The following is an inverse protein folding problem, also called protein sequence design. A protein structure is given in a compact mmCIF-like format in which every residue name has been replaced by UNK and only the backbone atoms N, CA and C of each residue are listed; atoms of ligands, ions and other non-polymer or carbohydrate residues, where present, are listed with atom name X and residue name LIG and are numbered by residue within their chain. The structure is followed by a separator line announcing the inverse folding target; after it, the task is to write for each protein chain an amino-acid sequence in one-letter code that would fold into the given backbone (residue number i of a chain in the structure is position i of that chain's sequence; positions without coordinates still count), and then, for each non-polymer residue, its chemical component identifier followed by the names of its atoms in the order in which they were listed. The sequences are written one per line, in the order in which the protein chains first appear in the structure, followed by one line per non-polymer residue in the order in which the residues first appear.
data_IF_623075878895
#
_entry.id   IF_623075878895
#
_cell.length_a   1.000
_cell.length_b   1.000
_cell.length_c   1.000
_cell.angle_alpha   90.00
_cell.angle_beta   90.00
_cell.angle_gamma   90.00
#
_symmetry.space_group_name_H-M   'P 1'
#
loop_
_entity.id
_entity.type
_entity.pdbx_description
1 polymer ?
#
# COMPACT_ATOMS: atom_id res chain seq x y z
N UNK A 1 -13.69 -3.73 28.32
CA UNK A 1 -12.37 -4.33 27.46
C UNK A 1 -11.81 -3.43 26.35
N UNK A 2 -10.30 -3.57 26.02
CA UNK A 2 -9.49 -3.31 25.06
C UNK A 2 -10.22 -3.34 23.88
N UNK A 3 -10.55 -2.81 23.09
CA UNK A 3 -11.38 -3.25 21.35
C UNK A 3 -10.00 -3.86 20.78
N UNK A 4 -9.74 -4.91 19.96
CA UNK A 4 -8.87 -4.98 19.28
C UNK A 4 -8.62 -3.98 18.13
N UNK A 5 -7.22 -3.90 18.01
CA UNK A 5 -6.34 -3.16 17.02
C UNK A 5 -6.66 -3.73 15.67
N UNK A 6 -7.22 -3.41 14.52
CA UNK A 6 -7.03 -4.38 13.16
C UNK A 6 -6.11 -3.63 12.56
N UNK A 7 -5.22 -4.18 12.08
CA UNK A 7 -4.36 -3.24 11.09
C UNK A 7 -4.57 -3.88 9.77
N UNK A 8 -4.37 -3.40 8.82
CA UNK A 8 -4.91 -3.69 7.12
C UNK A 8 -3.94 -3.39 6.37
N UNK A 9 -3.34 -4.06 5.74
CA UNK A 9 -2.95 -3.73 4.59
C UNK A 9 -3.77 -2.72 3.39
N UNK A 10 -3.33 -2.39 2.19
CA UNK A 10 -4.32 -1.90 0.80
C UNK A 10 -3.84 -2.93 -0.52
N UNK A 11 -2.92 -2.83 -0.89
CA UNK A 11 -2.50 -3.45 -1.67
C UNK A 11 -2.69 -5.12 -1.71
N UNK A 12 -3.89 -5.60 -2.82
CA UNK A 12 -4.68 -6.88 -2.26
C UNK A 12 -4.93 -7.34 -1.20
N UNK A 13 -5.69 -6.23 -0.37
CA UNK A 13 -6.19 -6.67 0.63
C UNK A 13 -7.86 -5.76 1.02
N UNK A 14 -7.43 -3.97 0.66
CA UNK A 14 -8.74 -3.49 0.43
C UNK A 14 -8.74 -3.03 -0.75
N UNK A 15 -7.94 -2.70 -1.80
CA UNK A 15 -7.74 -2.43 -3.18
C UNK A 15 -6.75 -3.35 -4.00
N UNK A 16 -6.83 -3.23 -5.28
CA UNK A 16 -6.34 -4.32 -5.99
C UNK A 16 -5.00 -3.69 -6.03
N UNK A 17 -3.58 -4.16 -6.61
CA UNK A 17 -2.29 -3.99 -6.39
C UNK A 17 -1.77 -3.27 -7.92
N UNK A 18 -0.90 -2.30 -8.24
CA UNK A 18 -0.46 -2.14 -9.25
C UNK A 18 0.25 -2.40 -10.57
N UNK A 19 0.13 -4.09 -10.26
CA UNK A 19 0.60 -4.84 -11.52
C UNK A 19 0.15 -4.13 -12.77
N UNK A 20 -1.38 -4.24 -13.08
CA UNK A 20 -1.58 -3.68 -14.71
C UNK A 20 -1.12 -2.54 -14.68
N UNK A 21 -0.43 -1.41 -14.67
CA UNK A 21 -0.44 -0.22 -14.71
C UNK A 21 1.30 -0.80 -14.95
N UNK A 22 1.90 -1.60 -14.60
CA UNK A 22 2.98 -2.00 -15.47
C UNK A 22 3.03 -2.47 -16.76
N UNK A 23 2.26 -3.58 -16.74
CA UNK A 23 1.97 -3.82 -18.22
C UNK A 23 1.49 -2.70 -19.14
N UNK A 24 0.23 -1.91 -18.63
CA UNK A 24 0.19 -0.22 -19.44
C UNK A 24 1.35 0.23 -20.05
N UNK A 25 2.36 0.41 -19.00
CA UNK A 25 3.68 1.25 -19.02
C UNK A 25 4.78 0.46 -19.79
N UNK A 26 4.78 -0.97 -19.71
CA UNK A 26 5.22 -1.93 -20.69
C UNK A 26 5.10 -1.93 -22.43
N UNK A 27 3.78 -2.29 -22.50
CA UNK A 27 2.99 -1.58 -24.07
C UNK A 27 3.72 -0.16 -24.46
N UNK A 28 3.14 0.97 -23.61
CA UNK A 28 3.53 2.07 -24.27
C UNK A 28 4.60 2.45 -24.71
N UNK A 29 5.71 1.82 -23.67
CA UNK A 29 7.21 2.11 -23.75
C UNK A 29 7.53 1.29 -25.23
N UNK A 30 6.89 0.46 -25.43
CA UNK A 30 7.29 -0.84 -26.20
C UNK A 30 8.54 -1.10 -26.05
N UNK A 31 8.21 -1.61 -24.64
CA UNK A 31 9.66 -2.46 -24.10
C UNK A 31 9.43 -3.84 -23.48
N UNK A 32 9.89 -5.18 -23.30
CA UNK A 32 9.68 -6.17 -22.41
C UNK A 32 9.07 -5.90 -20.69
N UNK A 33 7.97 -6.20 -20.66
CA UNK A 33 7.97 -6.10 -18.91
C UNK A 33 8.68 -6.05 -17.97
N UNK A 34 9.91 -7.38 -18.12
CA UNK A 34 11.02 -7.46 -17.35
C UNK A 34 11.82 -6.57 -17.58
N UNK A 35 12.34 -5.55 -18.56
CA UNK A 35 13.22 -4.86 -19.24
C UNK A 35 12.65 -3.37 -18.03
N UNK A 36 11.26 -3.23 -17.97
CA UNK A 36 10.56 -1.58 -17.37
C UNK A 36 11.10 -1.83 -15.84
N UNK A 37 10.25 -3.53 -15.30
CA UNK A 37 11.06 -3.67 -14.06
C UNK A 37 11.64 -3.92 -13.57
N UNK A 38 12.97 -4.17 -14.08
CA UNK A 38 14.16 -4.14 -14.15
C UNK A 38 14.97 -2.80 -13.68
N UNK A 39 14.63 -1.97 -14.79
CA UNK A 39 14.62 -0.08 -14.79
C UNK A 39 14.44 0.50 -13.62
N UNK A 40 13.03 0.10 -13.27
CA UNK A 40 11.95 0.77 -12.09
C UNK A 40 12.90 0.02 -10.65
N UNK A 41 12.75 -1.21 -10.54
CA UNK A 41 13.69 -1.46 -10.05
C UNK A 41 15.16 -0.58 -9.18
N UNK A 42 15.98 -0.93 -10.02
CA UNK A 42 16.91 -0.36 -10.10
C UNK A 42 17.41 1.63 -10.05
N UNK A 43 16.43 1.85 -10.43
CA UNK A 43 16.44 3.30 -10.19
C UNK A 43 15.99 3.76 -9.45
N UNK A 44 14.54 3.36 -9.40
CA UNK A 44 13.71 4.51 -8.66
C UNK A 44 12.96 3.97 -7.90
N UNK A 45 12.29 2.34 -7.84
CA UNK A 45 11.75 1.82 -6.82
C UNK A 45 11.95 1.81 -5.16
N UNK A 46 13.16 1.75 -4.67
CA UNK A 46 13.16 2.00 -3.40
C UNK A 46 12.96 3.35 -2.99
N UNK A 47 13.26 4.72 -3.77
CA UNK A 47 13.23 5.70 -3.33
C UNK A 47 11.46 6.58 -3.71
N UNK A 48 10.97 5.92 -4.62
CA UNK A 48 9.29 5.87 -4.56
C UNK A 48 8.83 5.39 -2.80
N UNK A 49 9.14 4.21 -2.87
CA UNK A 49 8.08 3.54 -1.84
C UNK A 49 8.20 4.21 -0.30
N UNK A 50 9.89 4.83 -0.27
CA UNK A 50 10.27 5.76 1.13
C UNK A 50 9.69 7.04 0.94
N UNK A 51 9.76 7.64 0.14
CA UNK A 51 9.07 8.70 -0.02
C UNK A 51 10.63 10.15 -0.14
N UNK A 52 11.42 9.36 -0.70
CA UNK A 52 12.55 10.15 -0.87
C UNK A 52 12.53 10.50 -2.18
N UNK A 53 12.00 10.53 -3.44
CA UNK A 53 11.25 11.14 -4.37
C UNK A 53 9.39 11.66 -4.06
N UNK A 54 9.10 12.15 -4.71
CA UNK A 54 7.90 13.31 -5.06
C UNK A 54 7.28 12.15 -5.91
N UNK A 55 5.91 12.58 -6.43
CA UNK A 55 5.28 11.87 -7.31
C UNK A 55 5.43 12.87 -8.51
N UNK A 56 5.81 14.09 -8.74
CA UNK A 56 6.08 14.92 -9.90
C UNK A 56 7.60 14.44 -10.22
N UNK A 57 8.65 14.22 -9.26
CA UNK A 57 9.75 13.25 -9.57
C UNK A 57 9.58 11.76 -10.35
N UNK A 58 8.91 11.35 -9.78
CA UNK A 58 8.39 9.95 -10.44
C UNK A 58 7.55 10.15 -11.90
N UNK A 59 6.93 11.03 -11.99
CA UNK A 59 6.28 11.44 -13.46
C UNK A 59 7.32 11.90 -14.54
N UNK A 60 8.23 13.02 -14.03
CA UNK A 60 9.63 13.18 -14.55
C UNK A 60 10.48 12.16 -15.45
N UNK A 61 10.94 11.25 -14.33
CA UNK A 61 12.03 10.12 -14.24
C UNK A 61 11.11 9.31 -15.70
N UNK A 62 9.93 8.75 -15.07
CA UNK A 62 9.40 7.94 -16.04
C UNK A 62 8.77 8.57 -17.76
N UNK A 63 8.84 10.15 -17.71
CA UNK A 63 8.99 10.56 -19.58
C UNK A 63 10.34 10.59 -19.59
N UNK A 64 10.97 10.89 -18.81
CA UNK A 64 12.55 11.04 -19.54
C UNK A 64 13.22 9.50 -19.55
N UNK A 65 12.49 8.23 -18.70
CA UNK A 65 13.14 7.09 -19.12
C UNK A 65 12.54 6.37 -20.71
N UNK A 66 11.52 6.81 -20.50
CA UNK A 66 10.45 6.18 -21.47
C UNK A 66 9.65 7.57 -21.94
N UNK A 67 10.30 8.33 -23.53
CA UNK A 67 10.13 9.33 -23.79
C UNK A 67 8.87 8.71 -25.13
N UNK A 68 8.45 7.69 -25.08
CA UNK A 68 7.21 7.93 -26.18
C UNK A 68 6.33 7.23 -25.27
N UNK A 69 6.32 7.58 -23.72
CA UNK A 69 4.43 7.17 -23.09
C UNK A 69 3.77 8.28 -22.96
N UNK A 70 2.23 8.10 -23.17
CA UNK A 70 1.76 9.10 -22.54
C UNK A 70 1.31 9.42 -21.06
N UNK A 71 1.74 10.48 -20.34
CA UNK A 71 1.72 10.82 -19.21
C UNK A 71 0.56 10.78 -18.37
N UNK A 72 -0.88 11.34 -19.26
CA UNK A 72 -1.98 11.72 -18.17
C UNK A 72 -2.20 10.29 -18.85
N UNK A 73 -2.47 9.72 -19.77
CA UNK A 73 -3.00 8.40 -19.88
C UNK A 73 -2.80 7.20 -18.98
N UNK A 74 -1.45 7.27 -18.54
CA UNK A 74 -0.78 6.63 -17.51
C UNK A 74 -0.67 7.06 -15.98
N UNK A 75 -1.64 8.46 -16.21
CA UNK A 75 -2.04 8.87 -14.40
C UNK A 75 -3.11 8.13 -14.44
N UNK A 76 -3.76 8.14 -15.40
CA UNK A 76 -5.67 7.35 -15.53
C UNK A 76 -5.59 6.10 -15.41
N UNK A 77 -4.70 5.39 -16.04
CA UNK A 77 -4.35 3.72 -15.70
C UNK A 77 -3.60 3.57 -14.39
N UNK A 78 -2.56 4.61 -13.93
CA UNK A 78 -2.14 4.34 -12.17
C UNK A 78 -3.62 4.51 -11.57
N UNK A 79 -4.26 5.01 -11.29
CA UNK A 79 -5.67 5.30 -10.57
C UNK A 79 -6.31 4.38 -10.75
N UNK A 80 -6.62 4.20 -11.98
CA UNK A 80 -7.77 3.05 -12.06
C UNK A 80 -7.16 1.46 -11.56
N UNK A 81 -6.07 1.29 -11.65
CA UNK A 81 -5.51 0.25 -10.68
C UNK A 81 -5.56 -0.07 -9.64
N UNK A 82 -6.20 1.07 -8.27
CA UNK A 82 -6.14 1.00 -6.72
C UNK A 82 -7.84 0.61 -6.76
N UNK A 83 -8.33 -0.48 -7.31
CA UNK A 83 -9.67 -0.34 -7.31
C UNK A 83 -10.53 -1.39 -5.84
N UNK A 84 -10.90 -0.57 -5.74
CA UNK A 84 -11.45 -1.44 -4.50
C UNK A 84 -12.22 -2.85 -3.95
N UNK A 85 -11.64 -3.43 -3.14
CA UNK A 85 -11.92 -5.03 -3.17
C UNK A 85 -13.31 -5.45 -2.00
N UNK A 86 -13.77 -6.19 -1.95
CA UNK A 86 -15.34 -6.91 -1.28
C UNK A 86 -14.45 -6.23 0.51
N UNK A 87 -13.38 -6.75 0.82
CA UNK A 87 -12.81 -6.51 2.05
C UNK A 87 -13.22 -4.88 2.46
N UNK A 88 -13.21 -3.91 1.47
CA UNK A 88 -13.69 -2.29 1.49
C UNK A 88 -14.72 -2.28 2.39
N UNK A 89 -15.73 -3.09 2.30
CA UNK A 89 -17.20 -2.76 2.23
C UNK A 89 -17.42 -3.55 3.70
N UNK A 90 -16.55 -3.92 4.58
CA UNK A 90 -16.64 -4.34 5.59
C UNK A 90 -15.94 -3.41 6.79
N UNK A 91 -15.45 -2.08 6.34
CA UNK A 91 -15.00 -1.03 7.44
C UNK A 91 -15.94 -0.75 8.31
N UNK A 92 -16.90 -0.52 8.00
CA UNK A 92 -18.28 -0.32 9.25
C UNK A 92 -18.33 -1.35 10.26
N UNK A 93 -18.49 -2.31 9.61
CA UNK A 93 -18.88 -3.29 10.94
C UNK A 93 -18.01 -3.44 11.19
N UNK A 94 -16.03 -3.76 11.27
CA UNK A 94 -15.22 -4.14 11.93
C UNK A 94 -15.39 -2.71 12.84
N UNK A 95 -15.49 -1.66 12.15
CA UNK A 95 -15.26 -0.45 12.99
C UNK A 95 -16.18 -0.34 14.69
N UNK A 96 -16.85 -1.41 14.39
CA UNK A 96 -17.94 -1.32 15.44
C UNK A 96 -17.60 -2.56 16.54
N UNK A 97 -16.20 -3.24 16.33
CA UNK A 97 -15.87 -4.14 17.14
C UNK A 97 -14.04 -3.69 17.55
N UNK A 98 -13.76 -2.86 16.60
CA UNK A 98 -12.57 -2.77 16.63
C UNK A 98 -11.87 -1.38 16.18
N UNK A 99 -10.61 -0.99 16.37
CA UNK A 99 -10.33 0.26 15.74
C UNK A 99 -9.33 -0.30 14.89
N UNK A 100 -9.82 0.67 13.64
CA UNK A 100 -9.05 0.46 12.15
C UNK A 100 -7.75 0.97 12.07
N UNK A 101 -6.93 0.73 11.72
CA UNK A 101 -5.44 0.74 11.21
C UNK A 101 -4.82 0.53 9.73
N UNK A 102 -4.46 1.50 9.03
CA UNK A 102 -3.65 1.21 8.14
C UNK A 102 -2.32 1.06 7.93
N UNK A 103 -1.65 0.32 7.41
CA UNK A 103 -0.04 0.18 7.50
C UNK A 103 -0.31 -0.95 5.80
N UNK A 104 0.51 0.42 4.93
CA UNK A 104 0.87 -0.22 3.76
C UNK A 104 2.22 0.55 3.16
N UNK A 105 2.44 -0.20 2.13
CA UNK A 105 3.71 0.09 1.51
C UNK A 105 2.91 0.48 0.05
N UNK A 106 3.05 1.81 -0.19
CA UNK A 106 2.84 2.56 -0.94
C UNK A 106 3.05 4.37 -1.31
N UNK A 107 2.38 5.12 -1.55
CA UNK A 107 2.54 6.83 -1.91
C UNK A 107 1.06 6.98 -1.41
N UNK A 108 1.21 7.88 -0.28
CA UNK A 108 0.25 8.64 0.54
C UNK A 108 -0.64 9.46 -0.76
N UNK A 109 -0.12 10.02 -1.78
CA UNK A 109 -0.88 10.34 -2.80
C UNK A 109 -2.42 9.76 -3.52
N UNK A 110 -1.57 8.50 -3.93
CA UNK A 110 -2.45 7.41 -4.68
C UNK A 110 -3.68 6.74 -3.80
N UNK A 111 -3.18 7.30 -2.37
CA UNK A 111 -4.29 5.78 -1.15
C UNK A 111 -5.33 6.99 -0.90
N UNK A 112 -4.96 8.20 -0.38
CA UNK A 112 -5.81 8.99 0.10
C UNK A 112 -7.10 9.18 -0.36
N UNK A 113 -7.00 9.16 -1.55
CA UNK A 113 -8.17 9.27 -2.57
C UNK A 113 -9.22 8.15 -2.31
N UNK A 114 -8.53 7.06 -2.32
CA UNK A 114 -9.32 5.77 -2.06
C UNK A 114 -10.05 5.30 -0.77
N UNK A 115 -8.80 6.17 0.56
CA UNK A 115 -9.17 5.98 1.86
C UNK A 115 -10.26 7.41 2.67
N UNK A 116 -10.51 8.15 1.72
CA UNK A 116 -11.37 9.52 2.20
C UNK A 116 -13.02 9.69 2.42
N UNK A 117 -13.15 8.19 1.91
CA UNK A 117 -14.84 8.22 2.23
C UNK A 117 -14.72 7.11 3.76
N UNK A 118 -13.72 6.61 3.86
CA UNK A 118 -14.04 5.88 5.33
C UNK A 118 -12.38 6.45 6.52
N UNK A 119 -12.48 7.64 6.62
CA UNK A 119 -11.55 8.67 6.97
C UNK A 119 -11.90 8.52 8.42
N UNK A 120 -13.29 8.62 8.59
CA UNK A 120 -13.91 8.67 10.06
C UNK A 120 -14.10 7.56 10.68
N UNK A 121 -13.77 6.29 9.97
CA UNK A 121 -13.67 5.03 10.66
C UNK A 121 -12.13 4.66 10.83
N UNK A 122 -11.17 5.50 10.67
CA UNK A 122 -9.97 4.95 10.66
C UNK A 122 -9.65 5.84 12.24
N UNK A 123 -8.74 4.91 12.63
CA UNK A 123 -8.05 5.38 13.94
C UNK A 123 -6.51 5.82 13.61
N UNK A 124 -6.07 5.48 13.02
CA UNK A 124 -4.26 5.67 12.29
C UNK A 124 -4.15 5.16 10.87
N UNK A 125 -3.39 6.09 10.26
CA UNK A 125 -2.61 5.56 9.28
C UNK A 125 -1.36 5.65 8.94
N UNK A 126 -0.42 4.44 8.37
CA UNK A 126 0.93 4.62 8.30
C UNK A 126 1.19 3.65 7.07
N UNK A 127 1.81 4.95 6.14
CA UNK A 127 1.97 4.79 4.88
C UNK A 127 3.72 5.01 4.48
N UNK A 128 4.43 4.12 3.63
CA UNK A 128 5.87 3.79 3.95
C UNK A 128 6.00 5.04 3.10
N UNK A 129 5.81 6.12 2.09
CA UNK A 129 5.92 7.22 1.29
C UNK A 129 6.25 8.04 2.80
N UNK A 130 5.37 8.43 3.56
CA UNK A 130 5.71 9.19 4.53
C UNK A 130 6.13 8.84 5.90
N UNK A 131 6.65 7.56 5.98
CA UNK A 131 7.23 6.76 6.91
C UNK A 131 8.77 6.71 7.09
N UNK A 132 9.28 7.10 5.47
CA UNK A 132 10.53 6.50 5.13
C UNK A 132 10.89 5.50 4.98
N UNK A 133 10.16 4.35 5.38
CA UNK A 133 10.62 3.07 5.84
C UNK A 133 9.11 2.04 5.27
N UNK A 134 9.61 1.32 4.52
CA UNK A 134 8.58 -0.01 4.03
C UNK A 134 8.61 -1.40 5.04
N UNK A 135 7.72 -2.01 4.57
CA UNK A 135 7.29 -3.84 5.26
C UNK A 135 8.27 -4.14 4.33
N UNK A 136 8.88 -5.32 4.38
CA UNK A 136 9.26 -5.86 5.64
C UNK A 136 9.85 -5.61 6.84
N UNK A 137 10.17 -4.13 6.58
CA UNK A 137 11.17 -3.73 7.68
C UNK A 137 10.85 -3.20 9.14
N UNK A 138 11.33 -4.00 9.98
CA UNK A 138 10.71 -3.69 11.20
C UNK A 138 10.26 -2.60 12.25
N UNK A 139 11.19 -1.34 11.35
CA UNK A 139 10.46 -0.17 12.17
C UNK A 139 9.56 0.23 11.61
N UNK A 140 8.65 0.67 10.27
CA UNK A 140 7.38 0.56 10.18
C UNK A 140 6.30 0.08 10.77
N UNK A 141 6.49 -0.91 11.36
CA UNK A 141 5.35 -1.85 12.55
C UNK A 141 5.57 -0.95 13.83
N UNK A 142 6.85 -0.49 14.54
CA UNK A 142 7.70 0.69 15.07
C UNK A 142 6.46 1.28 15.25
N UNK A 143 6.60 1.94 13.75
CA UNK A 143 5.58 3.33 13.60
C UNK A 143 4.21 3.50 13.89
N UNK A 144 4.04 2.58 13.05
CA UNK A 144 2.44 1.77 13.51
C UNK A 144 2.02 1.64 14.91
N UNK A 145 2.94 1.17 15.62
CA UNK A 145 2.78 0.53 17.23
C UNK A 145 2.53 2.12 17.87
N UNK A 146 3.15 3.19 17.48
CA UNK A 146 3.80 3.98 17.96
C UNK A 146 2.34 5.20 17.90
N UNK A 147 1.21 4.95 16.81
CA UNK A 147 0.13 5.37 16.71
C UNK A 147 -0.96 4.42 17.52
N UNK A 148 -1.00 2.96 17.60
CA UNK A 148 -1.86 2.67 18.58
C UNK A 148 -1.72 2.84 20.03
N UNK A 149 -0.68 2.68 20.13
CA UNK A 149 -0.20 2.64 21.77
C UNK A 149 -0.23 1.99 22.49
N UNK A 150 -0.27 1.26 23.39
CA UNK A 150 -0.60 0.66 24.37
C UNK A 150 -1.76 -0.70 24.08
N UNK A 151 -2.64 -0.27 23.43
CA UNK A 151 -3.75 -1.00 22.68
C UNK A 151 -3.22 -2.94 22.58
N UNK A 152 -3.83 -3.76 22.97
CA UNK A 152 -4.25 -5.08 22.10
C UNK A 152 -5.64 -5.82 22.36
N UNK A 153 -5.36 -6.20 21.94
CA UNK A 153 -4.92 -7.49 20.70
C UNK A 153 -4.67 -6.60 19.36
N UNK A 154 -3.90 -6.91 19.13
CA UNK A 154 -3.45 -6.43 17.60
C UNK A 154 -3.72 -7.91 16.37
N UNK A 155 -4.47 -7.46 15.44
CA UNK A 155 -4.52 -7.94 14.07
C UNK A 155 -3.98 -7.38 12.89
N UNK A 156 -3.17 -8.09 12.92
CA UNK A 156 -2.59 -7.91 11.11
C UNK A 156 -2.76 -8.43 10.15
N UNK A 157 -3.58 -8.06 9.09
CA UNK A 157 -4.00 -8.44 7.54
C UNK A 157 -3.41 -8.08 6.51
N UNK A 158 -2.96 -8.96 6.18
CA UNK A 158 -1.71 -8.64 4.64
C UNK A 158 -1.77 -9.63 3.85
N UNK A 159 -1.59 -9.53 2.18
CA UNK A 159 -1.58 -10.69 1.13
C UNK A 159 -0.30 -11.24 1.18
N UNK A 160 1.11 -10.57 1.70
CA UNK A 160 2.61 -10.94 1.58
C UNK A 160 2.47 -11.91 2.94
N UNK A 161 3.09 -12.82 2.85
CA UNK A 161 3.56 -13.45 3.80
C UNK A 161 4.91 -12.72 4.71
N UNK A 162 5.87 -12.45 3.37
CA UNK A 162 7.06 -11.58 3.95
C UNK A 162 6.39 -10.31 5.37
N UNK A 163 5.30 -9.57 4.80
CA UNK A 163 5.33 -8.67 5.85
C UNK A 163 4.64 -9.32 7.17
N UNK A 164 3.52 -10.40 7.15
CA UNK A 164 3.17 -11.13 8.84
C UNK A 164 3.99 -11.95 9.42
N UNK A 165 5.29 -11.84 8.58
CA UNK A 165 6.59 -12.43 9.77
C UNK A 165 7.62 -11.77 10.70
N UNK A 166 7.36 -10.43 10.20
CA UNK A 166 8.09 -9.46 11.32
C UNK A 166 6.96 -8.96 12.35
N UNK A 167 5.45 -9.20 11.75
CA UNK A 167 4.22 -8.83 12.61
C UNK A 167 4.30 -9.94 13.80
N UNK A 168 4.59 -10.74 13.60
CA UNK A 168 4.65 -12.07 14.32
C UNK A 168 5.70 -12.29 15.60
N UNK A 169 6.83 -12.06 14.82
CA UNK A 169 7.90 -11.87 16.14
C UNK A 169 7.87 -10.58 16.87
N UNK A 170 7.06 -9.43 16.57
CA UNK A 170 6.73 -8.18 17.33
C UNK A 170 5.43 -8.51 18.46
N UNK A 171 4.56 -10.47 18.64
CA UNK A 171 3.68 -10.33 18.77
C UNK A 171 2.25 -10.01 18.49
N UNK A 172 2.00 -9.44 16.84
CA UNK A 172 0.88 -9.14 16.15
C UNK A 172 0.52 -10.12 16.12
N UNK A 173 -1.28 -10.47 16.05
CA UNK A 173 -1.65 -11.93 15.57
C UNK A 173 -1.95 -11.24 14.05
N UNK A 174 -1.80 -12.55 13.23
CA UNK A 174 -2.00 -12.03 11.49
C UNK A 174 -2.72 -12.78 11.05
N UNK A 175 -3.30 -12.70 10.25
CA UNK A 175 -4.30 -13.16 8.61
C UNK A 175 -3.91 -12.94 7.57
N UNK A 176 -3.37 -13.97 7.32
CA UNK A 176 -3.06 -13.77 5.32
C UNK A 176 -4.34 -13.50 4.86
N UNK A 177 -4.79 -12.61 3.75
CA UNK A 177 -6.03 -12.46 3.43
C UNK A 177 -5.67 -13.33 1.93
N UNK A 178 -6.99 -13.82 1.84
CA UNK A 178 -7.09 -14.88 0.99
C UNK A 178 -7.23 -14.14 -1.00
N UNK A 179 -7.48 -15.20 -1.62
CA UNK A 179 -7.26 -14.34 -2.83
C UNK A 179 -8.60 -14.52 -3.71
N UNK A 180 -9.63 -14.52 -2.71
CA UNK A 180 -11.25 -14.52 -2.70
C UNK A 180 -11.35 -12.81 -1.95
N UNK A 181 -10.19 -12.26 -1.29
CA UNK A 181 -10.37 -10.86 -0.80
C UNK A 181 -11.78 -11.28 0.39
N UNK A 182 -12.36 -11.89 1.33
CA UNK A 182 -13.08 -12.05 1.69
C UNK A 182 -12.52 -12.26 3.68
#
# INVERSE_FOLDING_TARGET
MNKTQLVLDIGGVLATDLDDFWYTLSNEARLPLEEVRSIYKVEIRQDLWRGNITEPEFWTWLTTTFPKINEDYLKECLMNCLTPLEAINYLNRWASNADIHILSNHRAEWIYPLLQPFKHLLSSITISSEAGVGKPDKRIYKLCMDQIGDKHPVIFVDNKMENLVPARKIGWQTILADSSNQ
#
